data_IF_578309638792
#
_entry.id   IF_578309638792
#
_cell.length_a   1.000
_cell.length_b   1.000
_cell.length_c   1.000
_cell.angle_alpha   90.00
_cell.angle_beta   90.00
_cell.angle_gamma   90.00
#
_symmetry.space_group_name_H-M   'P 1'
#
loop_
_entity.id
_entity.type
_entity.pdbx_description
1 polymer ?
#
# COMPACT_ATOMS: atom_id res chain seq x y z
N UNK A 1 -13.01 -14.69 -1.49
CA UNK A 1 -14.69 -14.57 -0.58
C UNK A 1 -14.34 -14.98 0.78
N UNK A 2 -13.85 -16.54 0.87
CA UNK A 2 -14.03 -17.47 1.81
C UNK A 2 -12.82 -17.23 2.96
N UNK A 3 -11.68 -17.34 2.14
CA UNK A 3 -10.22 -17.55 2.80
C UNK A 3 -10.36 -16.53 4.09
N UNK A 4 -10.67 -15.04 3.82
CA UNK A 4 -10.74 -13.77 4.75
C UNK A 4 -12.05 -14.27 5.68
N UNK A 5 -13.01 -14.70 5.79
CA UNK A 5 -13.71 -14.78 6.56
C UNK A 5 -13.03 -15.91 7.44
N UNK A 6 -12.62 -16.57 6.91
CA UNK A 6 -11.85 -18.00 7.72
C UNK A 6 -10.71 -17.79 8.72
N UNK A 7 -9.85 -16.49 8.12
CA UNK A 7 -8.89 -15.58 8.79
C UNK A 7 -9.42 -15.02 10.08
N UNK A 8 -10.30 -14.14 9.73
CA UNK A 8 -11.33 -12.93 10.61
C UNK A 8 -11.60 -13.88 11.69
N UNK A 9 -12.28 -15.10 11.63
CA UNK A 9 -13.03 -15.87 12.35
C UNK A 9 -11.80 -16.73 13.27
N UNK A 10 -10.79 -16.77 12.65
CA UNK A 10 -9.52 -17.79 13.65
C UNK A 10 -9.05 -16.19 14.67
N UNK A 11 -8.61 -15.45 14.12
CA UNK A 11 -7.98 -14.74 14.56
C UNK A 11 -9.18 -14.10 15.77
N UNK A 12 -9.90 -13.37 15.24
CA UNK A 12 -11.13 -13.55 16.67
C UNK A 12 -10.94 -14.60 17.99
N UNK A 13 -11.29 -15.48 17.53
CA UNK A 13 -11.33 -17.08 18.59
C UNK A 13 -10.53 -17.04 18.94
N UNK A 14 -9.14 -16.80 18.78
CA UNK A 14 -7.64 -16.84 19.47
C UNK A 14 -7.81 -15.37 20.31
N UNK A 15 -8.31 -14.49 19.85
CA UNK A 15 -8.07 -13.64 20.80
C UNK A 15 -9.16 -13.75 22.01
N UNK A 16 -10.29 -14.33 22.20
CA UNK A 16 -11.42 -14.25 22.60
C UNK A 16 -10.70 -15.50 23.80
N UNK A 17 -10.08 -16.75 23.30
CA UNK A 17 -9.24 -17.35 24.22
C UNK A 17 -8.11 -16.91 24.75
N UNK A 18 -7.88 -15.70 24.44
CA UNK A 18 -6.92 -15.04 25.74
C UNK A 18 -7.34 -14.06 26.29
N UNK A 19 -8.11 -13.39 26.24
CA UNK A 19 -9.14 -12.66 27.09
C UNK A 19 -9.36 -13.31 28.20
N UNK A 20 -10.39 -14.29 28.04
CA UNK A 20 -11.01 -14.82 28.99
C UNK A 20 -10.28 -15.68 30.28
N UNK A 21 -8.92 -15.98 29.92
CA UNK A 21 -8.27 -16.91 31.44
C UNK A 21 -7.89 -15.44 32.12
N UNK A 22 -8.13 -15.59 33.30
CA UNK A 22 -7.95 -15.36 34.56
C UNK A 22 -6.28 -14.79 34.69
N UNK A 23 -5.42 -13.98 34.44
CA UNK A 23 -3.99 -13.94 34.53
C UNK A 23 -3.59 -14.44 35.98
N UNK A 24 -4.30 -14.91 37.20
CA UNK A 24 -3.78 -15.57 38.19
C UNK A 24 -3.74 -17.31 37.74
N UNK A 25 -4.53 -17.82 36.95
CA UNK A 25 -4.34 -19.08 36.55
C UNK A 25 -3.41 -19.58 35.61
N UNK A 26 -2.96 -18.72 34.92
CA UNK A 26 -1.46 -18.69 34.08
C UNK A 26 0.06 -18.57 34.77
N UNK A 27 -0.42 -18.47 35.94
CA UNK A 27 0.89 -18.14 36.86
C UNK A 27 0.91 -19.70 37.27
N UNK A 28 0.18 -20.60 37.32
CA UNK A 28 0.55 -21.16 38.26
C UNK A 28 0.57 -22.51 37.59
N UNK A 29 -0.14 -22.47 35.70
CA UNK A 29 -0.13 -23.57 35.18
C UNK A 29 0.75 -22.90 34.04
N UNK A 30 2.56 -23.50 33.95
CA UNK A 30 3.44 -23.23 32.85
C UNK A 30 2.75 -24.02 31.72
N UNK A 31 1.88 -25.25 31.46
CA UNK A 31 1.29 -25.94 30.11
C UNK A 31 0.65 -24.95 29.55
N UNK A 32 -0.28 -24.00 30.56
CA UNK A 32 -1.13 -22.73 29.37
C UNK A 32 -0.49 -22.21 28.70
N UNK A 33 0.73 -21.90 29.39
CA UNK A 33 1.80 -20.87 28.21
C UNK A 33 2.62 -21.34 27.44
N UNK A 34 2.93 -22.09 27.41
CA UNK A 34 3.10 -23.26 26.48
C UNK A 34 2.48 -23.44 25.47
N UNK A 35 0.81 -23.92 25.95
CA UNK A 35 0.24 -23.96 24.67
C UNK A 35 -0.68 -23.07 23.84
N UNK A 36 -0.25 -21.66 24.40
CA UNK A 36 -0.69 -20.50 24.26
C UNK A 36 0.41 -19.95 23.47
N UNK A 37 1.89 -20.14 23.50
CA UNK A 37 3.03 -20.48 22.78
C UNK A 37 2.61 -21.14 21.46
N UNK A 38 2.66 -21.99 21.25
CA UNK A 38 2.33 -23.19 20.41
C UNK A 38 1.03 -22.79 19.21
N UNK A 39 -0.39 -22.09 19.56
CA UNK A 39 -0.79 -22.04 18.94
C UNK A 39 -0.80 -20.33 18.20
N UNK A 40 -0.16 -19.57 18.95
CA UNK A 40 0.69 -18.04 18.38
C UNK A 40 1.74 -18.62 17.48
N UNK A 41 2.01 -19.43 17.47
CA UNK A 41 3.44 -19.94 16.88
C UNK A 41 3.10 -20.68 15.06
N UNK A 42 1.33 -21.39 15.48
CA UNK A 42 1.04 -22.17 14.08
C UNK A 42 -0.08 -20.70 13.71
N UNK A 43 -0.46 -19.50 14.22
CA UNK A 43 -0.96 -18.47 13.47
C UNK A 43 -0.29 -17.69 13.02
N UNK A 44 1.17 -17.45 13.74
CA UNK A 44 2.12 -16.68 12.83
C UNK A 44 2.65 -17.46 11.76
N UNK A 45 2.22 -18.69 11.60
CA UNK A 45 2.96 -19.92 10.36
C UNK A 45 1.53 -19.83 8.88
N UNK A 46 0.18 -19.71 9.37
CA UNK A 46 -0.30 -19.53 9.01
C UNK A 46 -0.45 -18.27 8.34
N UNK A 47 -0.58 -17.24 9.10
CA UNK A 47 -0.63 -15.68 8.20
C UNK A 47 0.82 -15.66 7.31
N UNK A 48 2.30 -16.41 7.85
CA UNK A 48 3.22 -16.10 6.90
C UNK A 48 2.92 -16.77 5.82
N UNK A 49 2.17 -17.93 5.41
CA UNK A 49 1.95 -18.13 4.18
C UNK A 49 0.59 -17.02 3.63
N UNK A 50 -0.03 -17.09 4.25
CA UNK A 50 -1.15 -16.24 3.90
C UNK A 50 -0.47 -14.99 2.80
N UNK A 51 0.53 -14.53 3.93
CA UNK A 51 1.42 -13.28 3.40
C UNK A 51 2.19 -13.46 2.46
N UNK A 52 2.43 -14.69 1.50
CA UNK A 52 3.38 -15.12 0.27
C UNK A 52 1.98 -14.97 -0.59
N UNK A 53 1.11 -15.18 -0.50
CA UNK A 53 0.64 -14.82 -1.60
C UNK A 53 -0.56 -13.80 -1.61
N UNK A 54 -0.35 -13.22 -0.46
CA UNK A 54 -1.06 -11.82 -0.53
C UNK A 54 -0.29 -10.87 -1.16
N UNK A 55 1.18 -11.12 -0.44
CA UNK A 55 2.57 -9.91 -1.11
C UNK A 55 2.08 -9.89 -3.13
N UNK A 56 1.96 -11.22 -3.50
CA UNK A 56 1.95 -10.98 -5.03
C UNK A 56 0.71 -10.42 -5.61
N UNK A 57 -0.27 -10.72 -4.79
CA UNK A 57 -2.15 -9.78 -5.03
C UNK A 57 -1.55 -8.32 -4.95
N UNK A 58 -1.18 -7.86 -3.93
CA UNK A 58 -0.54 -6.56 -3.35
C UNK A 58 0.04 -5.71 -4.28
N UNK A 59 1.55 -6.72 -4.50
CA UNK A 59 2.36 -6.15 -5.81
C UNK A 59 1.56 -5.64 -6.77
N UNK A 60 0.64 -6.43 -7.31
CA UNK A 60 -0.27 -6.56 -8.61
C UNK A 60 -1.16 -5.12 -8.25
N UNK A 61 -1.88 -5.00 -7.09
CA UNK A 61 -2.86 -4.00 -7.15
C UNK A 61 -2.17 -2.52 -7.53
N UNK A 62 -0.64 -2.34 -6.32
CA UNK A 62 -0.71 -1.25 -6.30
C UNK A 62 0.28 -1.42 -7.35
N UNK A 63 1.04 -1.95 -7.89
CA UNK A 63 1.26 -1.84 -9.97
C UNK A 63 0.47 -1.19 -10.56
N UNK A 64 -0.24 -1.93 -11.13
CA UNK A 64 -1.35 -1.95 -11.52
C UNK A 64 -2.22 -0.43 -10.98
N UNK A 65 -2.49 -0.33 -10.04
CA UNK A 65 -3.69 0.86 -9.52
C UNK A 65 -3.17 2.07 -9.69
N UNK A 66 -1.73 1.99 -9.00
CA UNK A 66 -0.93 3.41 -9.54
C UNK A 66 -0.89 3.79 -10.72
N UNK A 67 -0.28 2.40 -11.87
CA UNK A 67 -0.30 3.03 -13.30
C UNK A 67 -1.91 3.54 -13.51
N UNK A 68 -2.91 2.92 -13.47
CA UNK A 68 -4.15 3.41 -13.89
C UNK A 68 -4.91 4.90 -13.33
N UNK A 69 -4.07 4.90 -11.98
CA UNK A 69 -4.30 6.40 -11.69
C UNK A 69 -3.55 7.61 -12.18
N UNK A 70 -2.10 7.61 -12.36
CA UNK A 70 -1.58 7.98 -12.97
C UNK A 70 -1.73 8.29 -14.79
N UNK A 71 -2.32 7.48 -15.28
CA UNK A 71 -3.00 7.84 -16.79
C UNK A 71 -4.60 8.51 -16.48
N UNK A 72 -5.41 8.27 -15.64
CA UNK A 72 -6.82 8.95 -15.59
C UNK A 72 -6.34 10.15 -15.38
N UNK A 73 -5.26 10.63 -14.77
CA UNK A 73 -4.62 11.95 -14.24
C UNK A 73 -4.09 12.69 -15.90
N UNK A 74 -3.15 12.34 -16.21
CA UNK A 74 -2.52 12.56 -17.37
C UNK A 74 -3.46 12.96 -18.87
N UNK A 75 -4.49 11.81 -18.71
CA UNK A 75 -5.58 11.93 -20.00
C UNK A 75 -6.50 13.36 -19.59
N UNK A 76 -6.91 13.10 -18.18
CA UNK A 76 -7.81 14.46 -17.59
C UNK A 76 -7.17 15.44 -17.58
N UNK A 77 -6.40 15.48 -17.61
CA UNK A 77 -5.35 17.01 -17.83
C UNK A 77 -4.91 17.49 -19.27
N UNK A 78 -4.68 16.38 -20.00
CA UNK A 78 -4.57 16.77 -22.02
C UNK A 78 -6.51 16.66 -22.49
N UNK A 79 -7.13 16.72 -21.78
CA UNK A 79 -8.65 16.40 -21.98
C UNK A 79 -8.73 15.39 -23.23
N UNK A 80 -7.69 14.61 -23.37
CA UNK A 80 -7.68 13.27 -24.80
C UNK A 80 -9.11 12.93 -24.20
N UNK A 81 -9.86 12.07 -23.25
CA UNK A 81 -10.64 11.49 -22.75
C UNK A 81 -11.77 12.23 -23.04
N UNK A 82 -13.04 10.97 -23.90
CA UNK A 82 -14.37 11.74 -23.83
C UNK A 82 -14.72 11.28 -22.12
N UNK A 83 -15.66 11.99 -22.13
CA UNK A 83 -17.00 11.91 -20.93
C UNK A 83 -17.36 10.62 -20.24
N UNK A 84 -17.43 9.19 -21.43
CA UNK A 84 -17.25 8.17 -21.42
C UNK A 84 -16.45 7.29 -20.79
N UNK A 85 -15.57 7.56 -21.19
CA UNK A 85 -14.03 6.94 -20.56
C UNK A 85 -13.73 7.51 -19.56
N UNK A 86 -14.15 8.68 -19.39
CA UNK A 86 -13.67 9.02 -17.81
C UNK A 86 -14.54 9.15 -16.75
N UNK A 87 -15.53 8.96 -17.26
CA UNK A 87 -16.61 7.74 -16.44
C UNK A 87 -16.14 6.47 -16.25
N UNK A 88 -15.96 6.15 -17.08
CA UNK A 88 -15.50 4.15 -16.90
C UNK A 88 -13.70 4.22 -16.14
N UNK A 89 -13.17 4.72 -16.64
CA UNK A 89 -12.04 4.60 -15.92
C UNK A 89 -11.64 5.46 -14.61
N UNK A 90 -12.40 6.60 -14.33
CA UNK A 90 -12.77 6.84 -12.97
C UNK A 90 -13.47 6.06 -12.03
N UNK A 91 -14.78 5.08 -12.20
CA UNK A 91 -15.41 3.97 -12.09
C UNK A 91 -14.07 3.34 -11.48
N UNK A 92 -13.08 2.59 -12.60
CA UNK A 92 -12.23 1.89 -12.52
C UNK A 92 -11.35 1.78 -11.42
N UNK A 93 -10.95 3.05 -11.48
CA UNK A 93 -9.54 4.02 -10.49
C UNK A 93 -10.41 3.14 -9.22
N UNK A 94 -11.65 4.44 -9.05
CA UNK A 94 -11.96 4.66 -7.39
C UNK A 94 -12.70 3.08 -6.85
N UNK A 95 -12.95 2.31 -7.63
CA UNK A 95 -12.57 0.67 -6.75
C UNK A 95 -11.95 -0.09 -6.54
N UNK A 96 -10.54 0.09 -7.45
CA UNK A 96 -9.53 -0.10 -7.36
C UNK A 96 -8.60 0.28 -5.61
N UNK A 97 -8.68 2.11 -5.55
CA UNK A 97 -8.59 2.50 -4.36
C UNK A 97 -9.70 2.12 -3.33
N UNK A 98 -10.49 1.46 -3.56
CA UNK A 98 -11.47 1.20 -2.57
C UNK A 98 -10.97 -0.53 -2.10
N UNK A 99 -10.56 -1.09 -2.85
CA UNK A 99 -10.01 -2.53 -2.39
C UNK A 99 -9.11 -2.42 -1.75
N UNK A 100 -8.04 -1.52 -1.85
CA UNK A 100 -6.67 -0.81 -1.54
C UNK A 100 -6.89 -0.41 0.32
N UNK A 101 -7.91 0.28 0.30
CA UNK A 101 -8.28 0.69 1.39
C UNK A 101 -8.88 -0.59 2.31
N UNK A 102 -9.82 -1.40 1.95
CA UNK A 102 -10.07 -2.49 2.87
C UNK A 102 -9.10 -3.76 2.66
N UNK A 103 -8.47 -3.67 1.85
CA UNK A 103 -7.36 -4.76 2.75
C UNK A 103 -6.56 -4.00 3.24
N UNK A 104 -5.95 -2.66 3.04
CA UNK A 104 -5.12 -2.54 3.86
C UNK A 104 -5.66 -1.91 5.36
N UNK A 105 -6.96 -1.51 5.61
CA UNK A 105 -7.32 -1.70 6.63
C UNK A 105 -7.73 -2.61 7.40
N UNK A 106 -7.67 -3.84 7.01
CA UNK A 106 -7.97 -5.27 7.54
C UNK A 106 -6.82 -5.34 7.88
N UNK A 107 -5.34 -5.84 7.09
CA UNK A 107 -4.46 -6.09 7.17
C UNK A 107 -3.44 -5.11 8.66
N UNK A 108 -4.04 -3.85 8.73
CA UNK A 108 -3.62 -3.07 9.72
C UNK A 108 -4.46 -3.52 10.98
N UNK A 109 -5.94 -3.72 10.89
CA UNK A 109 -6.09 -4.09 12.58
C UNK A 109 -5.87 -5.69 12.94
N UNK A 110 -5.60 -6.69 11.61
CA UNK A 110 -4.83 -7.75 12.45
C UNK A 110 -3.16 -7.62 12.47
N UNK A 111 -2.94 -6.35 12.26
CA UNK A 111 -1.21 -6.21 12.71
C UNK A 111 -1.42 -6.02 14.10
N UNK A 112 -2.48 -4.99 14.55
CA UNK A 112 -2.83 -4.88 15.75
C UNK A 112 -3.54 -5.88 16.65
N UNK A 113 -4.09 -6.75 16.11
CA UNK A 113 -4.25 -7.75 17.31
C UNK A 113 -3.12 -9.04 17.10
N UNK A 114 -2.50 -8.46 16.27
CA UNK A 114 -1.09 -9.82 16.61
C UNK A 114 -0.44 -9.37 17.76
N UNK A 115 -0.49 -8.16 17.97
CA UNK A 115 0.57 -7.34 18.85
C UNK A 115 0.04 -7.25 20.19
N UNK A 116 -1.31 -7.20 20.56
CA UNK A 116 -2.04 -7.77 21.81
C UNK A 116 -1.83 -8.62 22.81
N UNK A 117 -0.88 -9.49 22.24
CA UNK A 117 -0.44 -10.65 23.30
C UNK A 117 0.82 -9.88 23.80
N UNK A 118 1.53 -9.27 23.33
CA UNK A 118 2.82 -8.65 23.70
C UNK A 118 2.59 -7.87 24.99
N UNK A 119 1.96 -7.13 25.19
CA UNK A 119 1.55 -6.18 26.29
C UNK A 119 0.79 -6.76 27.12
N UNK A 120 0.10 -7.97 26.98
CA UNK A 120 -0.39 -9.11 28.20
C UNK A 120 0.64 -9.47 28.40
N UNK A 121 2.11 -9.86 27.57
CA UNK A 121 3.24 -10.76 28.40
C UNK A 121 3.98 -9.61 29.21
N UNK A 122 4.08 -8.72 28.96
CA UNK A 122 4.93 -7.25 29.35
C UNK A 122 4.18 -7.10 31.03
N UNK A 123 2.80 -7.06 30.78
CA UNK A 123 2.57 -6.58 32.54
C UNK A 123 2.42 -8.17 33.36
N UNK A 124 2.89 -9.52 32.74
CA UNK A 124 3.24 -10.74 33.94
C UNK A 124 4.69 -10.16 34.66
N UNK A 125 4.56 -10.41 35.52
CA UNK A 125 6.01 -10.17 36.86
C UNK A 125 6.80 -11.16 36.73
N UNK A 126 7.65 -11.05 35.78
CA UNK A 126 9.25 -12.10 35.39
C UNK A 126 9.08 -12.96 36.67
N UNK A 127 9.66 -11.52 37.73
CA UNK A 127 10.20 -11.84 39.11
C UNK A 127 9.39 -12.92 39.92
N UNK A 128 8.15 -12.84 39.91
CA UNK A 128 7.03 -13.87 40.32
C UNK A 128 6.95 -15.28 40.10
N UNK A 129 7.62 -15.61 38.67
CA UNK A 129 7.24 -17.12 38.27
C UNK A 129 9.19 -17.73 38.58
N UNK A 130 8.46 -19.51 38.42
CA UNK A 130 9.40 -19.92 39.08
C UNK A 130 10.54 -20.09 37.31
N UNK A 131 11.53 -20.42 37.69
CA UNK A 131 12.96 -20.15 36.64
C UNK A 131 12.65 -20.92 35.43
N UNK A 132 11.80 -21.86 35.23
CA UNK A 132 11.65 -22.52 33.99
C UNK A 132 10.29 -21.69 33.41
N UNK A 133 9.25 -21.24 33.61
CA UNK A 133 8.51 -20.00 33.39
C UNK A 133 8.93 -19.04 32.51
N UNK A 134 10.32 -18.39 33.48
CA UNK A 134 11.00 -16.98 33.23
C UNK A 134 11.90 -16.97 31.55
N UNK A 135 12.20 -18.50 31.27
CA UNK A 135 13.06 -18.98 30.42
C UNK A 135 12.05 -18.81 29.32
N UNK A 136 10.91 -19.84 29.09
CA UNK A 136 9.71 -19.61 28.08
C UNK A 136 9.33 -17.79 27.77
N UNK A 137 8.92 -17.31 28.77
CA UNK A 137 8.43 -16.67 28.83
C UNK A 137 9.17 -15.34 27.66
N UNK A 138 10.48 -15.44 28.40
CA UNK A 138 12.07 -14.68 27.64
C UNK A 138 11.76 -14.99 26.29
N UNK A 139 11.95 -16.64 26.03
CA UNK A 139 12.43 -16.67 24.51
C UNK A 139 11.19 -16.62 23.59
N UNK A 140 9.61 -16.67 24.52
CA UNK A 140 8.15 -16.09 23.55
C UNK A 140 8.31 -14.32 23.23
N UNK A 141 8.81 -13.47 24.39
CA UNK A 141 8.87 -12.32 24.15
C UNK A 141 9.95 -11.59 23.37
N UNK A 142 11.22 -12.52 23.21
CA UNK A 142 12.06 -12.46 21.90
C UNK A 142 11.42 -12.21 20.91
N UNK A 143 10.68 -13.51 20.46
CA UNK A 143 9.88 -14.11 18.87
C UNK A 143 8.74 -12.84 18.93
N UNK A 144 8.54 -12.50 20.19
CA UNK A 144 7.43 -11.63 19.62
C UNK A 144 7.64 -10.15 19.19
N UNK A 145 8.83 -9.62 19.66
CA UNK A 145 10.05 -8.00 19.60
C UNK A 145 10.47 -8.24 18.07
N UNK A 146 10.78 -9.60 17.26
CA UNK A 146 11.34 -10.21 16.41
C UNK A 146 10.94 -9.33 15.22
N UNK A 147 10.74 -9.72 13.64
CA UNK A 147 10.69 -8.69 12.78
C UNK A 147 9.12 -8.85 12.68
N UNK A 148 8.92 -7.29 12.26
CA UNK A 148 7.19 -6.88 12.59
C UNK A 148 6.17 -7.66 11.53
N UNK A 149 5.48 -8.27 12.13
CA UNK A 149 4.49 -9.22 11.71
C UNK A 149 3.27 -8.38 10.72
N UNK A 150 4.00 -7.77 9.78
CA UNK A 150 2.84 -7.22 8.96
C UNK A 150 2.89 -7.80 7.70
N UNK A 151 1.92 -7.45 6.97
CA UNK A 151 1.83 -7.95 5.09
C UNK A 151 3.48 -6.91 4.07
N UNK A 152 3.87 -7.88 3.98
CA UNK A 152 5.22 -7.56 3.39
C UNK A 152 5.12 -7.69 1.66
N UNK A 153 5.14 -7.07 1.49
CA UNK A 153 5.35 -6.78 -0.30
C UNK A 153 6.69 -7.04 -0.76
N UNK A 154 6.70 -8.26 -0.99
CA UNK A 154 8.30 -8.62 -1.55
C UNK A 154 9.66 -8.47 -0.52
N UNK A 155 9.05 -8.47 0.14
CA UNK A 155 10.20 -7.43 1.69
C UNK A 155 10.95 -5.96 0.64
N UNK A 156 10.11 -5.61 -0.23
CA UNK A 156 10.25 -3.70 -0.46
C UNK A 156 9.36 -3.00 0.14
N UNK A 157 8.36 -3.04 1.13
CA UNK A 157 7.83 -2.69 1.97
C UNK A 157 6.50 -3.32 2.71
N UNK A 158 6.70 -2.44 3.86
CA UNK A 158 5.37 -3.29 5.16
C UNK A 158 4.10 -2.18 4.43
N UNK A 159 3.29 -3.38 4.48
CA UNK A 159 1.69 -2.17 3.70
C UNK A 159 1.21 -1.97 5.69
N UNK A 160 2.06 -0.14 5.81
CA UNK A 160 1.67 0.75 6.90
C UNK A 160 0.39 1.87 6.37
N UNK A 161 0.24 2.40 7.10
CA UNK A 161 0.00 4.12 7.32
C UNK A 161 0.89 5.00 6.52
N UNK A 162 2.45 4.56 6.58
CA UNK A 162 3.31 4.96 5.95
C UNK A 162 3.59 5.09 4.56
N UNK A 163 3.06 4.45 3.94
CA UNK A 163 2.69 3.65 2.59
C UNK A 163 1.74 4.65 2.11
N UNK A 164 0.39 4.47 2.61
CA UNK A 164 -0.68 5.28 2.14
C UNK A 164 0.01 6.54 2.02
N UNK A 165 0.67 7.45 2.59
CA UNK A 165 1.41 8.55 2.71
C UNK A 165 2.16 8.80 1.36
N UNK A 166 2.97 7.58 1.53
CA UNK A 166 3.81 7.81 0.01
C UNK A 166 3.54 7.77 -0.70
N UNK A 167 2.12 7.20 -1.27
CA UNK A 167 1.16 6.95 -2.23
C UNK A 167 0.82 8.36 -3.10
N UNK A 168 -0.01 9.04 -1.74
CA UNK A 168 -0.53 9.85 -1.55
C UNK A 168 0.28 11.43 -2.09
N UNK A 169 1.65 11.41 -1.70
CA UNK A 169 2.44 11.64 -2.11
C UNK A 169 3.49 12.05 -3.23
N UNK A 170 2.95 10.48 -4.55
CA UNK A 170 3.84 10.38 -5.27
C UNK A 170 2.52 10.48 -6.48
N UNK A 171 1.62 10.57 -5.72
CA UNK A 171 0.12 11.38 -7.10
C UNK A 171 0.56 13.00 -6.95
N UNK A 172 0.41 13.12 -6.22
CA UNK A 172 0.71 14.78 -5.44
C UNK A 172 2.09 15.24 -6.62
N UNK A 173 2.94 14.82 -6.34
CA UNK A 173 4.06 15.19 -7.06
C UNK A 173 4.06 15.37 -8.62
N UNK A 174 3.49 13.72 -8.76
CA UNK A 174 2.90 13.78 -10.52
C UNK A 174 2.14 15.00 -11.11
N UNK A 175 1.11 14.98 -10.35
CA UNK A 175 0.01 16.03 -10.53
C UNK A 175 0.96 17.68 -10.70
N UNK A 176 1.60 18.01 -9.98
CA UNK A 176 2.41 18.82 -9.45
C UNK A 176 3.67 19.37 -11.03
N UNK A 177 4.07 17.92 -11.18
CA UNK A 177 5.00 17.62 -12.52
C UNK A 177 4.51 18.34 -13.79
N UNK A 178 3.42 17.48 -13.86
CA UNK A 178 2.67 17.68 -15.05
C UNK A 178 1.58 18.99 -15.56
N UNK A 179 1.78 19.63 -14.35
CA UNK A 179 0.93 21.07 -14.15
C UNK A 179 2.02 21.51 -14.74
N UNK A 180 3.28 22.03 -14.05
CA UNK A 180 4.41 22.82 -14.56
C UNK A 180 4.90 22.50 -15.71
N UNK A 181 4.66 20.95 -16.29
CA UNK A 181 5.33 21.27 -17.76
C UNK A 181 4.56 21.44 -19.14
N UNK A 182 2.83 21.83 -18.90
CA UNK A 182 2.09 22.30 -19.84
C UNK A 182 2.62 22.96 -20.93
N UNK A 183 2.53 23.42 -22.02
CA UNK A 183 3.15 24.11 -22.52
C UNK A 183 1.91 24.61 -22.91
N UNK A 184 2.16 26.25 -22.22
CA UNK A 184 0.78 27.38 -22.61
C UNK A 184 0.28 28.36 -21.18
N UNK A 185 1.07 28.29 -19.97
CA UNK A 185 1.04 29.28 -19.26
C UNK A 185 2.18 30.49 -19.26
N UNK A 186 3.87 30.20 -20.12
CA UNK A 186 4.87 30.83 -19.55
C UNK A 186 5.41 31.62 -21.18
N UNK A 187 4.30 32.10 -21.77
CA UNK A 187 4.69 32.94 -22.73
C UNK A 187 3.70 34.65 -22.89
N UNK A 188 3.76 35.22 -22.49
CA UNK A 188 3.43 36.97 -22.69
C UNK A 188 4.23 37.76 -21.87
N UNK A 189 5.44 37.78 -21.31
CA UNK A 189 5.79 39.28 -20.76
C UNK A 189 7.09 39.44 -21.29
N UNK A 190 7.39 39.46 -22.47
CA UNK A 190 8.99 39.85 -23.18
C UNK A 190 8.12 40.87 -24.29
N UNK A 191 7.17 41.47 -24.38
CA UNK A 191 6.30 42.36 -25.46
C UNK A 191 7.00 43.81 -24.82
N UNK A 192 7.90 43.98 -24.51
CA UNK A 192 8.91 45.65 -24.50
C UNK A 192 8.37 46.37 -26.04
N UNK A 193 7.50 47.39 -24.59
CA UNK A 193 6.93 48.48 -25.88
C UNK A 193 8.56 49.47 -26.15
N UNK A 194 9.34 48.81 -27.32
CA UNK A 194 10.08 50.07 -27.85
C UNK A 194 8.63 50.20 -29.16
N UNK A 195 8.70 51.68 -29.01
CA UNK A 195 7.87 52.43 -30.02
C UNK A 195 9.14 53.10 -30.89
N UNK A 196 8.87 52.20 -31.80
CA UNK A 196 10.01 52.69 -33.02
C UNK A 196 9.65 52.12 -34.21
N UNK A 197 9.54 53.46 -35.73
CA UNK A 197 8.25 52.64 -36.66
C UNK A 197 9.62 52.20 -37.68
N UNK A 198 8.82 51.40 -38.18
CA UNK A 198 9.12 51.27 -39.78
C UNK A 198 10.60 50.41 -40.50
N UNK A 199 9.84 48.88 -40.93
CA UNK A 199 9.57 48.69 -42.27
C UNK A 199 9.17 47.51 -43.34
N UNK A 200 8.34 47.27 -43.59
CA UNK A 200 7.75 46.02 -44.29
C UNK A 200 9.08 44.80 -44.85
N UNK A 201 9.39 44.01 -44.79
CA UNK A 201 10.04 43.15 -45.37
C UNK A 201 9.48 41.34 -45.81
N UNK A 202 9.27 41.33 -46.75
CA UNK A 202 8.45 40.27 -47.32
C UNK A 202 9.22 39.05 -47.21
N UNK A 203 8.32 37.84 -47.42
CA UNK A 203 9.29 36.72 -47.99
C UNK A 203 9.83 35.74 -47.34
N UNK A 204 9.94 35.01 -47.00
CA UNK A 204 10.42 33.13 -47.57
C UNK A 204 9.76 31.97 -46.33
N UNK A 205 8.95 31.55 -46.77
CA UNK A 205 9.09 30.00 -47.61
C UNK A 205 9.58 29.01 -46.80
N UNK A 206 9.10 28.52 -45.81
CA UNK A 206 10.09 26.75 -45.23
C UNK A 206 8.82 25.51 -45.04
N UNK A 207 8.70 25.84 -46.05
CA UNK A 207 8.07 24.09 -46.64
C UNK A 207 8.46 22.73 -45.74
N UNK A 208 7.52 22.47 -45.33
CA UNK A 208 7.50 20.74 -44.19
C UNK A 208 7.75 19.99 -45.21
N UNK A 209 8.38 19.07 -45.45
CA UNK A 209 8.58 17.17 -46.30
C UNK A 209 7.09 16.79 -45.55
N UNK A 210 6.25 16.21 -46.47
CA UNK A 210 5.40 14.95 -46.00
C UNK A 210 6.24 13.64 -45.94
N UNK A 211 6.12 12.84 -44.65
CA UNK A 211 6.62 11.98 -44.45
C UNK A 211 5.59 11.19 -45.11
N UNK A 212 6.36 9.68 -45.56
CA UNK A 212 5.72 8.67 -46.43
C UNK A 212 5.31 7.78 -45.54
N UNK A 213 4.28 7.30 -46.21
CA UNK A 213 3.70 5.49 -45.81
C UNK A 213 4.61 5.04 -46.07
N UNK A 214 5.27 3.85 -46.01
CA UNK A 214 5.23 2.77 -46.54
C UNK A 214 4.95 1.91 -45.78
N UNK A 215 3.89 1.26 -46.66
CA UNK A 215 3.53 -0.16 -46.17
C UNK A 215 4.18 -1.60 -47.07
N UNK A 216 4.80 -2.04 -46.03
CA UNK A 216 5.23 -3.15 -46.68
C UNK A 216 4.38 -4.47 -46.49
N UNK A 217 3.50 -5.24 -47.05
CA UNK A 217 3.31 -6.61 -46.48
C UNK A 217 4.21 -7.63 -47.39
N UNK A 218 4.85 -8.36 -46.58
CA UNK A 218 5.34 -9.76 -47.23
C UNK A 218 4.42 -10.99 -45.96
N UNK A 219 4.13 -11.45 -47.61
CA UNK A 219 3.79 -13.10 -47.01
C UNK A 219 4.39 -14.35 -46.95
#
# INVERSE_FOLDING_TARGET
MSVWRMLKIEANAIVESLEVQPIEALKEAPEVIENIRLRHADLCHVISRANQFLSHILAAFYGTGMTCILLVIHGLINNEFTIADLVNMGSLSFSFVFYLVVITTTGAALNMKMHEPVDFLFRLDVQRMTGKGTEIVSTFLSRLQGAPIGFHVYNLFTVDTSTVMMICGTILTYVLVIVQFKPGANVQCCASSSTDQALPVTLANTQYPAYANTTDIET
#
